data_IF_128129143093
#
_entry.id   IF_128129143093
#
_cell.length_a   1.000
_cell.length_b   1.000
_cell.length_c   1.000
_cell.angle_alpha   90.00
_cell.angle_beta   90.00
_cell.angle_gamma   90.00
#
_symmetry.space_group_name_H-M   'P 1'
#
loop_
_entity.id
_entity.type
_entity.pdbx_description
1 polymer ?
#
# COMPACT_ATOMS: atom_id res chain seq x y z
N UNK A 1 46.51 -21.49 38.54
CA UNK A 1 46.79 -21.22 36.76
C UNK A 1 45.41 -20.89 36.44
N UNK A 2 44.93 -19.74 36.25
CA UNK A 2 43.63 -19.44 35.52
C UNK A 2 43.66 -19.15 34.26
N UNK A 3 42.95 -20.20 33.31
CA UNK A 3 42.62 -20.47 31.97
C UNK A 3 41.38 -19.25 31.74
N UNK A 4 42.31 -18.24 30.83
CA UNK A 4 41.36 -17.28 30.50
C UNK A 4 39.97 -18.05 29.44
N UNK A 5 38.38 -17.08 29.72
CA UNK A 5 37.14 -17.77 28.51
C UNK A 5 37.82 -16.94 27.22
N UNK A 6 36.80 -17.73 26.38
CA UNK A 6 37.08 -17.96 24.85
C UNK A 6 35.57 -16.62 24.91
N UNK A 7 36.32 -15.47 24.62
CA UNK A 7 35.38 -14.42 23.99
C UNK A 7 35.29 -14.84 22.12
N UNK A 8 34.80 -15.19 21.87
CA UNK A 8 34.10 -15.03 20.43
C UNK A 8 32.84 -14.36 19.94
N UNK A 9 33.31 -13.01 20.11
CA UNK A 9 32.07 -12.35 19.41
C UNK A 9 31.96 -12.19 18.33
N UNK A 10 31.66 -13.69 17.63
CA UNK A 10 30.66 -13.53 16.59
C UNK A 10 29.71 -12.80 16.12
N UNK A 11 29.77 -10.91 15.72
CA UNK A 11 28.37 -10.26 15.45
C UNK A 11 27.64 -11.05 14.61
N UNK A 12 26.68 -12.03 14.62
CA UNK A 12 25.62 -12.32 13.81
C UNK A 12 24.52 -11.16 13.88
N UNK A 13 24.77 -10.24 12.74
CA UNK A 13 23.90 -9.43 12.69
C UNK A 13 22.48 -10.65 12.45
N UNK A 14 21.52 -9.85 13.19
CA UNK A 14 20.03 -10.21 13.66
C UNK A 14 20.00 -10.30 12.19
N UNK A 15 19.23 -11.71 11.50
CA UNK A 15 18.43 -11.49 10.58
C UNK A 15 17.34 -10.73 10.58
N UNK A 16 17.27 -9.61 9.38
CA UNK A 16 15.92 -8.55 9.98
C UNK A 16 15.00 -9.09 9.81
N UNK A 17 14.00 -9.05 10.91
CA UNK A 17 12.55 -9.19 10.60
C UNK A 17 12.04 -8.48 9.73
N UNK A 18 12.01 -9.38 8.73
CA UNK A 18 10.82 -8.54 8.05
C UNK A 18 9.72 -8.65 8.99
N UNK A 19 8.98 -7.48 9.29
CA UNK A 19 8.21 -6.99 10.02
C UNK A 19 6.69 -6.61 8.56
N UNK A 20 5.83 -7.76 8.46
CA UNK A 20 4.88 -7.94 7.90
C UNK A 20 4.10 -6.45 7.36
N UNK A 21 4.26 -6.03 9.11
CA UNK A 21 3.69 -4.81 8.88
C UNK A 21 4.67 -3.40 8.58
N UNK A 22 5.64 -3.60 8.30
CA UNK A 22 7.05 -2.70 7.50
C UNK A 22 6.40 -2.77 6.55
N UNK A 23 5.79 -1.51 5.95
CA UNK A 23 6.41 -0.73 5.14
C UNK A 23 7.73 0.11 4.77
N UNK A 24 7.98 -0.31 3.62
CA UNK A 24 9.47 0.58 2.90
C UNK A 24 9.12 1.58 2.27
N UNK A 25 9.86 2.54 2.51
CA UNK A 25 9.63 3.88 1.33
C UNK A 25 9.98 3.48 0.04
N UNK A 26 8.87 3.79 -1.00
CA UNK A 26 9.16 3.31 -2.09
C UNK A 26 8.93 4.54 -3.56
N UNK A 27 10.17 5.08 -4.11
CA UNK A 27 9.81 6.70 -5.01
C UNK A 27 8.75 6.08 -6.06
N UNK A 28 8.43 7.73 -6.34
CA UNK A 28 7.42 7.40 -7.18
C UNK A 28 8.17 6.64 -8.75
N UNK A 29 7.10 6.29 -9.46
CA UNK A 29 7.36 5.82 -10.26
C UNK A 29 8.11 4.49 -10.58
N UNK A 30 7.96 3.90 -9.64
CA UNK A 30 8.81 2.49 -9.36
C UNK A 30 8.13 1.58 -9.25
N UNK A 31 7.40 0.35 -10.23
CA UNK A 31 6.75 -0.60 -9.54
C UNK A 31 6.97 -1.19 -8.30
N UNK A 32 6.01 -1.35 -7.02
CA UNK A 32 6.39 -2.34 -5.71
C UNK A 32 5.75 -4.00 -6.35
N UNK A 33 6.87 -4.77 -6.78
CA UNK A 33 6.63 -6.23 -7.11
C UNK A 33 6.68 -6.92 -5.98
N UNK A 34 7.50 -6.71 -4.92
CA UNK A 34 7.76 -7.59 -3.88
C UNK A 34 6.57 -7.39 -2.48
N UNK A 35 5.85 -6.25 -2.82
CA UNK A 35 5.04 -5.68 -1.96
C UNK A 35 5.77 -5.05 -0.55
N UNK A 36 5.05 -4.25 0.17
CA UNK A 36 5.44 -3.77 1.69
C UNK A 36 6.23 -2.59 1.43
N UNK A 37 5.66 -1.96 0.45
CA UNK A 37 6.14 -0.91 -0.15
C UNK A 37 5.13 0.73 0.50
N UNK A 38 6.00 1.93 0.96
CA UNK A 38 5.27 2.45 0.52
C UNK A 38 5.26 4.08 0.30
N UNK A 39 4.81 4.06 -0.69
CA UNK A 39 4.88 5.29 -1.37
C UNK A 39 3.95 6.63 -0.75
N UNK A 40 4.06 8.07 -0.94
CA UNK A 40 4.23 9.06 -0.53
C UNK A 40 4.15 10.32 -1.40
N UNK A 41 2.90 11.17 -1.58
CA UNK A 41 2.89 12.01 -2.46
C UNK A 41 3.34 12.04 -4.21
N UNK A 42 2.87 10.59 -4.33
CA UNK A 42 2.92 9.95 -5.72
C UNK A 42 1.83 10.93 -6.97
N UNK A 43 2.33 11.10 -7.87
CA UNK A 43 1.25 11.77 -9.12
C UNK A 43 0.78 13.16 -8.89
N UNK A 44 1.66 14.00 -8.34
CA UNK A 44 1.57 15.45 -8.39
C UNK A 44 2.19 15.90 -8.86
N UNK A 45 2.07 16.97 -10.42
CA UNK A 45 2.56 17.31 -11.01
C UNK A 45 3.58 16.64 -12.14
N UNK A 46 5.17 16.44 -11.87
CA UNK A 46 5.79 15.68 -12.59
C UNK A 46 6.51 14.90 -12.16
N UNK A 47 5.46 14.46 -10.46
CA UNK A 47 6.15 13.21 -9.89
C UNK A 47 5.29 11.75 -10.67
N UNK A 48 6.19 10.83 -10.72
CA UNK A 48 5.95 9.80 -11.33
C UNK A 48 4.36 8.61 -10.47
N UNK A 49 3.55 7.96 -11.27
CA UNK A 49 2.46 7.54 -10.68
C UNK A 49 3.44 6.04 -9.76
N UNK A 50 2.20 5.53 -8.43
CA UNK A 50 2.72 4.88 -7.61
C UNK A 50 1.81 3.85 -7.97
N UNK A 51 2.78 2.39 -8.46
CA UNK A 51 1.79 1.27 -8.68
C UNK A 51 2.18 -0.19 -8.26
N UNK A 52 1.38 -0.93 -7.60
CA UNK A 52 1.39 -1.88 -6.28
C UNK A 52 1.06 -3.24 -7.07
N UNK A 53 1.50 -4.16 -7.71
CA UNK A 53 1.18 -5.31 -8.69
C UNK A 53 1.16 -6.34 -7.59
N UNK A 54 1.73 -6.49 -6.36
CA UNK A 54 1.07 -7.82 -5.49
C UNK A 54 1.72 -6.86 -3.80
N UNK A 55 1.24 -8.28 -2.81
CA UNK A 55 1.96 -7.97 -1.70
C UNK A 55 0.91 -6.94 -0.98
N UNK A 56 1.44 -6.14 0.24
CA UNK A 56 0.56 -5.46 1.01
C UNK A 56 1.54 -3.71 0.71
N UNK A 57 0.68 -2.58 0.04
CA UNK A 57 0.98 -1.11 -0.02
C UNK A 57 0.37 -0.64 0.66
N UNK A 58 0.82 0.73 1.01
CA UNK A 58 0.50 2.03 1.32
C UNK A 58 1.24 3.10 0.49
N UNK A 59 -0.40 3.48 0.20
CA UNK A 59 -0.10 4.72 -0.58
C UNK A 59 -0.82 6.46 0.40
N UNK A 60 0.24 7.01 0.42
CA UNK A 60 -0.05 8.32 1.07
C UNK A 60 0.41 10.01 0.50
N UNK A 61 -1.31 10.54 0.52
CA UNK A 61 -1.00 11.36 0.06
C UNK A 61 -0.77 11.29 -1.45
N UNK A 62 -1.24 10.65 -2.28
CA UNK A 62 -0.93 9.80 -3.64
C UNK A 62 -1.96 10.40 -4.45
N UNK A 63 -1.87 11.40 -5.70
CA UNK A 63 -2.85 11.13 -7.05
C UNK A 63 -2.64 10.42 -7.85
N UNK A 64 -3.50 9.27 -7.79
CA UNK A 64 -3.48 8.39 -9.11
C UNK A 64 -2.69 6.93 -8.56
N UNK A 65 -2.87 6.39 -7.23
CA UNK A 65 -2.36 4.84 -6.89
C UNK A 65 -3.48 3.83 -7.50
N UNK A 66 -2.42 2.40 -8.47
CA UNK A 66 -2.98 1.39 -8.90
C UNK A 66 -2.58 0.26 -7.55
N UNK A 67 -3.66 -0.49 -7.66
CA UNK A 67 -3.46 -1.42 -6.84
C UNK A 67 -3.81 -2.78 -8.17
N UNK A 68 -3.22 -3.84 -8.39
CA UNK A 68 -3.80 -4.46 -9.24
C UNK A 68 -3.60 -5.94 -8.45
N UNK A 69 -2.73 -6.16 -7.33
CA UNK A 69 -3.23 -7.75 -6.35
C UNK A 69 -2.87 -7.09 -4.79
N UNK A 70 -3.02 -7.80 -4.06
CA UNK A 70 -2.73 -8.37 -2.92
C UNK A 70 -3.60 -7.17 -1.77
N UNK A 71 -2.89 -6.28 -0.82
CA UNK A 71 -4.00 -5.80 0.02
C UNK A 71 -3.12 -3.90 0.14
N UNK A 72 -3.94 -3.36 -0.44
CA UNK A 72 -3.47 -1.95 -0.63
C UNK A 72 -3.87 -1.16 0.72
N UNK A 73 -3.66 -0.18 0.93
CA UNK A 73 -4.07 1.06 1.61
C UNK A 73 -4.02 2.55 1.43
N UNK A 74 -5.15 2.78 1.27
CA UNK A 74 -4.70 4.62 0.22
C UNK A 74 -5.24 5.71 1.58
N UNK A 75 -4.15 6.59 1.84
CA UNK A 75 -4.50 7.62 3.12
C UNK A 75 -3.95 8.72 2.52
N UNK A 76 -5.57 9.77 2.86
CA UNK A 76 -6.06 10.61 2.02
C UNK A 76 -5.53 11.12 0.83
N UNK A 77 -6.01 10.35 -0.39
CA UNK A 77 -5.05 9.92 -1.59
C UNK A 77 -6.57 10.34 -2.22
N UNK A 78 -6.44 10.96 -3.59
CA UNK A 78 -7.27 10.63 -4.21
C UNK A 78 -7.05 10.42 -5.64
N UNK A 79 -8.14 9.87 -6.61
CA UNK A 79 -7.99 8.68 -7.80
C UNK A 79 -7.67 7.38 -7.90
N UNK A 80 -7.75 7.26 -7.16
CA UNK A 80 -6.65 5.20 -6.45
C UNK A 80 -7.62 4.59 -6.89
N UNK A 81 -6.79 3.77 -7.86
CA UNK A 81 -7.67 2.61 -8.36
C UNK A 81 -7.62 0.82 -7.44
N UNK A 82 -8.71 -0.02 -7.65
CA UNK A 82 -8.14 -1.39 -7.28
C UNK A 82 -8.65 -2.22 -8.10
N UNK A 83 -7.99 -2.85 -9.02
CA UNK A 83 -8.09 -3.77 -9.52
C UNK A 83 -7.94 -5.47 -9.31
N UNK A 84 -7.47 -5.57 -8.56
CA UNK A 84 -7.54 -6.61 -7.37
C UNK A 84 -7.03 -6.73 -6.01
N UNK A 85 -7.61 -7.77 -5.57
CA UNK A 85 -7.18 -8.03 -4.12
C UNK A 85 -8.04 -7.27 -3.15
N UNK A 86 -7.66 -6.64 -1.66
CA UNK A 86 -7.72 -5.74 -0.96
C UNK A 86 -7.65 -4.63 -0.68
N UNK A 87 -8.74 -3.47 -1.44
CA UNK A 87 -8.23 -2.31 -0.94
C UNK A 87 -9.25 -1.48 0.10
N UNK A 88 -7.89 -0.67 0.70
CA UNK A 88 -8.62 0.10 1.93
C UNK A 88 -8.42 1.50 1.72
N UNK A 89 -9.60 2.41 1.77
CA UNK A 89 -9.61 3.50 1.05
C UNK A 89 -9.60 4.04 2.63
N UNK A 90 -9.17 5.06 3.66
CA UNK A 90 -8.87 5.98 4.72
C UNK A 90 -8.86 7.63 4.10
N UNK A 91 -9.94 8.12 4.60
CA UNK A 91 -10.32 9.77 4.22
C UNK A 91 -10.00 9.72 2.70
N UNK A 92 -10.00 9.47 1.62
CA UNK A 92 -10.38 10.02 0.72
C UNK A 92 -10.45 11.32 0.21
N UNK A 93 -9.85 12.00 -0.66
CA UNK A 93 -9.69 13.62 -0.95
C UNK A 93 -10.80 13.34 -2.28
N UNK A 94 -11.30 12.31 -2.65
CA UNK A 94 -11.89 12.66 -3.60
C UNK A 94 -13.33 11.07 -3.59
N UNK A 95 -14.73 11.73 -3.83
CA UNK A 95 -15.45 10.19 -3.63
C UNK A 95 -15.33 9.53 -5.24
N UNK A 96 -14.46 8.76 -4.52
CA UNK A 96 -14.52 7.48 -5.69
C UNK A 96 -15.32 6.73 -6.62
N UNK A 97 -14.30 7.14 -8.01
CA UNK A 97 -15.41 7.10 -9.39
C UNK A 97 -15.92 5.59 -9.69
N UNK A 98 -16.61 6.08 -10.90
CA UNK A 98 -17.04 4.32 -11.20
C UNK A 98 -15.76 3.43 -11.67
N UNK A 99 -15.89 1.99 -10.65
CA UNK A 99 -15.12 0.99 -11.86
C UNK A 99 -13.98 1.04 -10.83
N UNK A 100 -13.77 2.27 -9.39
CA UNK A 100 -12.65 2.43 -8.66
C UNK A 100 -12.34 0.78 -7.41
N UNK A 101 -13.48 -0.24 -7.17
CA UNK A 101 -13.36 -1.28 -6.85
C UNK A 101 -13.53 -2.75 -8.03
N UNK A 102 -13.45 -2.20 -9.14
CA UNK A 102 -12.99 -3.36 -10.08
C UNK A 102 -12.76 -4.65 -9.39
N UNK A 103 -11.43 -4.73 -8.39
CA UNK A 103 -11.61 -6.02 -7.65
C UNK A 103 -11.90 -7.08 -6.78
N UNK A 104 -12.74 -6.43 -6.47
CA UNK A 104 -13.79 -5.86 -5.48
C UNK A 104 -12.75 -6.39 -3.56
N UNK A 105 -13.53 -6.58 -2.80
CA UNK A 105 -13.33 -6.24 -1.30
C UNK A 105 -12.60 -5.24 -1.02
N UNK A 106 -12.64 -3.95 -1.56
CA UNK A 106 -12.37 -2.48 -1.30
C UNK A 106 -13.49 -2.40 0.13
N UNK A 107 -12.65 -1.54 0.85
CA UNK A 107 -13.33 -1.08 2.30
C UNK A 107 -13.06 0.70 2.29
N UNK A 108 -14.19 1.32 2.46
CA UNK A 108 -14.32 3.09 2.56
C UNK A 108 -14.03 3.17 3.97
N UNK A 109 -13.15 3.59 4.71
CA UNK A 109 -13.70 4.26 6.22
C UNK A 109 -13.94 3.37 6.97
N UNK A 110 -13.30 2.01 6.71
CA UNK A 110 -14.07 0.11 7.13
C UNK A 110 -15.44 0.16 6.76
N UNK A 111 -16.29 0.90 6.00
CA UNK A 111 -17.32 -0.04 5.41
C UNK A 111 -17.12 -0.59 4.44
N UNK A 112 -17.37 -1.67 4.17
CA UNK A 112 -17.29 -2.90 2.98
C UNK A 112 -18.15 -1.94 1.21
N UNK A 113 -17.44 -1.52 0.36
CA UNK A 113 -18.05 -0.89 -0.73
C UNK A 113 -18.46 -2.18 -1.82
N UNK A 114 -19.43 -1.78 -2.80
CA UNK A 114 -19.89 -2.80 -3.91
C UNK A 114 -18.76 -2.13 -4.63
N UNK A 115 -19.19 -3.40 -5.78
CA UNK A 115 -17.94 -3.23 -6.88
C UNK A 115 -17.96 -2.06 -7.90
N UNK A 116 -19.31 -1.64 -7.84
CA UNK A 116 -20.37 -1.01 -8.46
C UNK A 116 -21.02 0.31 -7.36
N UNK A 117 -20.66 1.41 -8.14
CA UNK A 117 -21.09 2.59 -7.31
C UNK A 117 -22.85 2.94 -8.13
N UNK A 118 -22.89 2.04 -9.31
CA UNK A 118 -24.28 2.65 -10.19
C UNK A 118 -25.36 2.04 -9.23
N UNK A 119 -25.72 2.87 -8.77
CA UNK A 119 -27.26 2.76 -8.27
C UNK A 119 -27.82 2.70 -6.81
N UNK A 120 -26.78 3.36 -5.84
CA UNK A 120 -26.80 3.99 -4.68
C UNK A 120 -27.47 5.65 -4.59
N UNK A 121 -27.49 6.07 -5.72
CA UNK A 121 -28.21 7.93 -5.91
C UNK A 121 -29.35 7.24 -6.53
N UNK A 122 -30.59 6.55 -5.74
CA UNK A 122 -31.79 6.56 -5.98
C UNK A 122 -31.92 7.94 -5.42
N UNK A 123 -31.91 9.38 -6.28
CA UNK A 123 -32.40 10.67 -5.76
C UNK A 123 -33.97 10.18 -6.24
#
# INVERSE_FOLDING_TARGET
MMKQPLTSSRNYERPVEIDPHSHHNTPCGRPCVEGGCKFEGCGRGDEGSAECDGGLCEFVSCTGGGCHGGGCTFITSSSSTCHGGGCKHIDPEDTLKDNYCEGGGCTLNGVLMPRTLVGTLSV
#
